data_IF_552658185398
#
_entry.id   IF_552658185398
#
_cell.length_a   1.000
_cell.length_b   1.000
_cell.length_c   1.000
_cell.angle_alpha   90.00
_cell.angle_beta   90.00
_cell.angle_gamma   90.00
#
_symmetry.space_group_name_H-M   'P 1'
#
loop_
_entity.id
_entity.type
_entity.pdbx_description
1 polymer ?
#
# COMPACT_ATOMS: atom_id res chain seq x y z
N UNK A 1 -17.50 -3.52 -6.84
CA UNK A 1 -16.87 -4.07 -6.15
C UNK A 1 -15.13 -3.88 -6.64
N UNK A 2 -15.00 -3.07 -6.20
CA UNK A 2 -13.13 -2.85 -7.14
C UNK A 2 -12.45 -3.75 -6.65
N UNK A 3 -11.73 -4.79 -6.37
CA UNK A 3 -10.77 -5.16 -5.82
C UNK A 3 -9.20 -4.56 -5.60
N UNK A 4 -9.05 -3.87 -4.65
CA UNK A 4 -7.69 -3.25 -4.77
C UNK A 4 -6.16 -4.00 -4.79
N UNK A 5 -5.94 -4.35 -6.06
CA UNK A 5 -4.54 -5.23 -5.56
C UNK A 5 -3.52 -4.33 -5.58
N UNK A 6 -2.93 -4.61 -4.56
CA UNK A 6 -1.60 -3.76 -4.07
C UNK A 6 -0.24 -4.87 -4.93
N UNK A 7 0.58 -3.83 -5.52
CA UNK A 7 1.79 -4.11 -6.47
C UNK A 7 2.45 -4.82 -5.40
N UNK A 8 3.12 -6.00 -5.90
CA UNK A 8 4.69 -6.53 -5.36
C UNK A 8 5.83 -6.05 -6.20
N UNK A 9 6.40 -5.05 -5.25
CA UNK A 9 7.71 -5.13 -5.97
C UNK A 9 9.29 -5.58 -5.08
N UNK A 10 9.96 -6.24 -5.68
CA UNK A 10 10.30 -7.07 -5.59
C UNK A 10 11.73 -6.29 -6.30
N UNK A 11 12.97 -6.93 -5.60
CA UNK A 11 14.64 -6.41 -5.16
C UNK A 11 15.51 -7.49 -6.29
N UNK A 12 16.17 -6.86 -6.52
CA UNK A 12 16.40 -7.18 -8.49
C UNK A 12 18.00 -6.32 -8.06
N UNK A 13 19.19 -7.54 -8.84
CA UNK A 13 20.53 -7.00 -8.96
C UNK A 13 21.01 -5.68 -9.34
N UNK A 14 19.85 -5.19 -10.49
CA UNK A 14 19.66 -4.03 -11.31
C UNK A 14 18.92 -2.74 -10.56
N UNK A 15 18.10 -3.30 -9.26
CA UNK A 15 17.40 -2.55 -8.15
C UNK A 15 15.53 -2.98 -8.28
N UNK A 16 14.93 -1.95 -7.69
CA UNK A 16 13.85 -2.25 -7.48
C UNK A 16 13.03 -2.54 -8.51
N UNK A 17 12.30 -3.55 -8.89
CA UNK A 17 11.38 -3.85 -10.55
C UNK A 17 9.82 -4.09 -9.85
N UNK A 18 8.63 -4.13 -10.64
CA UNK A 18 7.83 -5.18 -10.44
C UNK A 18 7.62 -5.74 -12.20
N UNK A 19 6.84 -7.01 -12.07
CA UNK A 19 6.57 -7.70 -13.27
C UNK A 19 5.16 -7.43 -14.25
N UNK A 20 5.70 -7.51 -15.10
CA UNK A 20 4.17 -7.40 -16.06
C UNK A 20 2.97 -8.07 -15.77
N UNK A 21 2.98 -8.78 -14.76
CA UNK A 21 2.06 -9.80 -14.33
C UNK A 21 1.01 -9.20 -12.99
N UNK A 22 1.77 -8.46 -12.37
CA UNK A 22 1.28 -7.65 -11.21
C UNK A 22 0.72 -6.35 -11.44
N UNK A 23 1.25 -5.34 -12.74
CA UNK A 23 0.94 -4.74 -13.46
C UNK A 23 -0.64 -4.98 -14.05
N UNK A 24 -0.72 -6.31 -15.16
CA UNK A 24 -1.74 -6.81 -15.37
C UNK A 24 -2.87 -7.04 -14.85
N UNK A 25 -2.51 -7.60 -13.77
CA UNK A 25 -3.50 -7.84 -12.48
C UNK A 25 -4.04 -6.77 -11.51
N UNK A 26 -3.18 -5.95 -11.55
CA UNK A 26 -3.75 -4.64 -10.92
C UNK A 26 -4.88 -3.56 -12.06
N UNK A 27 -3.77 -3.59 -13.11
CA UNK A 27 -4.49 -2.73 -14.26
C UNK A 27 -6.06 -2.89 -14.79
N UNK A 28 -6.59 -4.48 -14.42
CA UNK A 28 -7.50 -5.37 -14.73
C UNK A 28 -7.19 -5.42 -16.76
N UNK A 29 -5.98 -5.51 -17.02
CA UNK A 29 -5.70 -5.62 -18.56
C UNK A 29 -5.17 -7.13 -18.56
N UNK A 30 -5.39 -7.57 -19.65
CA UNK A 30 -4.88 -8.90 -20.33
C UNK A 30 -3.29 -8.86 -20.09
N UNK A 31 -2.51 -9.82 -19.37
CA UNK A 31 -1.07 -9.68 -19.52
C UNK A 31 -0.60 -10.05 -21.08
N UNK A 32 -1.09 -10.34 -22.07
CA UNK A 32 -0.68 -9.97 -23.37
C UNK A 32 -0.30 -8.98 -23.74
N UNK A 33 -1.63 -8.12 -23.41
CA UNK A 33 -1.90 -6.74 -23.78
C UNK A 33 -1.02 -6.02 -23.56
N UNK A 34 -0.08 -6.18 -21.87
CA UNK A 34 0.81 -5.53 -21.40
C UNK A 34 1.85 -5.65 -22.01
N UNK A 35 2.18 -6.97 -22.40
CA UNK A 35 3.86 -7.39 -23.00
C UNK A 35 3.99 -6.97 -24.44
N UNK A 36 2.64 -6.61 -25.11
CA UNK A 36 2.54 -6.37 -26.74
C UNK A 36 2.88 -5.00 -26.20
N UNK A 37 2.11 -4.17 -25.83
CA UNK A 37 2.72 -2.59 -25.65
C UNK A 37 3.93 -2.61 -24.68
N UNK A 38 4.85 -3.27 -24.40
CA UNK A 38 5.79 -3.10 -23.89
C UNK A 38 6.77 -3.62 -25.30
N UNK A 39 6.67 -4.61 -25.72
CA UNK A 39 7.18 -4.85 -27.06
C UNK A 39 7.15 -3.97 -28.50
N UNK A 40 5.99 -3.45 -28.22
CA UNK A 40 5.64 -2.32 -29.61
C UNK A 40 6.37 -1.08 -29.14
N UNK A 41 6.85 -0.44 -28.34
CA UNK A 41 7.12 0.78 -27.62
C UNK A 41 8.50 0.16 -26.83
N UNK A 42 9.32 -1.02 -27.16
CA UNK A 42 10.88 -1.30 -26.65
C UNK A 42 11.35 0.17 -26.62
N UNK A 43 11.90 0.55 -27.74
CA UNK A 43 12.66 1.55 -27.88
C UNK A 43 12.75 2.49 -26.47
N UNK A 44 11.44 3.00 -26.31
CA UNK A 44 11.09 4.27 -25.48
C UNK A 44 11.48 3.41 -23.55
N UNK A 45 11.00 2.08 -24.06
CA UNK A 45 11.62 1.77 -22.52
C UNK A 45 12.87 1.27 -22.09
N UNK A 46 13.35 1.46 -23.41
CA UNK A 46 15.23 1.11 -23.39
C UNK A 46 16.31 2.22 -23.00
N UNK A 47 15.56 3.24 -22.86
CA UNK A 47 16.03 4.50 -22.64
C UNK A 47 16.10 4.81 -20.98
N UNK A 48 15.63 3.54 -20.94
CA UNK A 48 15.56 3.60 -19.23
C UNK A 48 16.81 2.20 -18.69
N UNK A 49 17.39 1.48 -19.55
CA UNK A 49 18.34 0.52 -19.51
C UNK A 49 17.28 -0.85 -19.90
N UNK A 50 18.08 -1.49 -19.99
CA UNK A 50 17.63 -2.85 -20.61
C UNK A 50 16.35 -3.49 -20.51
N UNK A 51 15.06 -3.56 -20.93
CA UNK A 51 14.02 -4.89 -20.71
C UNK A 51 14.34 -5.79 -20.65
N UNK A 52 14.07 -6.56 -19.49
CA UNK A 52 14.39 -7.63 -18.98
C UNK A 52 13.17 -8.71 -19.16
N UNK A 53 13.36 -10.07 -19.33
CA UNK A 53 12.00 -10.90 -19.50
C UNK A 53 12.56 -11.91 -18.90
N UNK A 54 11.55 -12.85 -18.24
CA UNK A 54 11.73 -14.11 -17.25
C UNK A 54 11.30 -14.91 -18.10
N UNK A 55 11.30 -16.10 -18.65
CA UNK A 55 10.63 -17.57 -18.47
C UNK A 55 10.12 -18.11 -17.47
N UNK A 56 8.96 -17.98 -17.00
CA UNK A 56 8.36 -19.54 -16.45
C UNK A 56 7.96 -20.30 -16.33
N UNK A 57 8.19 -21.22 -15.78
CA UNK A 57 7.58 -22.99 -16.35
C UNK A 57 6.63 -23.02 -15.40
N UNK A 58 5.69 -23.89 -16.35
CA UNK A 58 4.14 -23.77 -15.11
C UNK A 58 4.29 -25.13 -14.85
N UNK A 59 3.92 -25.54 -13.53
CA UNK A 59 4.08 -26.21 -12.31
C UNK A 59 3.16 -27.34 -13.31
N UNK A 60 2.54 -26.94 -13.86
CA UNK A 60 1.22 -28.26 -14.56
C UNK A 60 1.26 -28.22 -15.99
N UNK A 61 2.30 -28.63 -16.55
CA UNK A 61 2.58 -28.73 -18.46
C UNK A 61 1.81 -27.39 -19.06
N UNK A 62 1.87 -26.57 -18.53
CA UNK A 62 1.45 -24.94 -19.04
C UNK A 62 2.53 -24.90 -20.25
N UNK A 63 2.38 -24.15 -21.29
CA UNK A 63 3.83 -23.32 -22.40
C UNK A 63 3.77 -22.05 -20.92
N UNK A 64 5.52 -21.91 -20.90
CA UNK A 64 5.94 -21.22 -20.40
C UNK A 64 5.27 -19.94 -20.41
N UNK A 65 5.12 -19.10 -19.04
CA UNK A 65 5.14 -17.48 -19.55
C UNK A 65 5.95 -16.98 -19.00
N UNK A 66 6.22 -15.83 -20.40
CA UNK A 66 7.06 -14.88 -20.86
C UNK A 66 6.81 -14.00 -19.74
N UNK A 67 7.58 -13.17 -18.80
CA UNK A 67 7.08 -12.16 -18.14
C UNK A 67 7.54 -10.81 -17.74
N UNK A 68 7.84 -9.93 -18.91
CA UNK A 68 8.91 -8.63 -18.22
C UNK A 68 9.00 -8.02 -16.54
N UNK A 69 10.39 -7.79 -16.35
CA UNK A 69 10.50 -7.23 -15.05
C UNK A 69 10.98 -5.74 -15.41
N UNK A 70 9.95 -4.86 -14.98
CA UNK A 70 10.11 -3.28 -15.40
C UNK A 70 10.98 -2.87 -13.81
N UNK A 71 12.00 -2.04 -14.44
CA UNK A 71 12.29 -0.94 -13.11
C UNK A 71 11.29 0.55 -12.88
N UNK A 72 11.56 0.96 -11.62
CA UNK A 72 10.58 2.21 -11.40
C UNK A 72 9.89 3.59 -12.58
N UNK A 73 10.93 3.73 -13.66
CA UNK A 73 11.00 4.57 -14.52
C UNK A 73 10.06 4.04 -16.15
N UNK A 74 10.21 2.65 -15.92
CA UNK A 74 9.62 1.59 -17.18
C UNK A 74 8.14 1.52 -16.74
N UNK A 75 8.13 0.84 -15.45
CA UNK A 75 6.77 0.61 -15.05
C UNK A 75 5.61 1.77 -15.04
N UNK A 76 6.41 3.37 -14.51
CA UNK A 76 5.83 4.52 -14.74
C UNK A 76 5.41 5.11 -15.99
N UNK A 77 5.96 4.70 -17.14
CA UNK A 77 6.25 4.89 -18.89
C UNK A 77 5.31 4.47 -18.95
N UNK A 78 4.95 2.56 -18.72
CA UNK A 78 3.85 1.99 -19.03
C UNK A 78 2.88 2.02 -18.83
N UNK A 79 2.59 2.70 -17.60
CA UNK A 79 1.22 3.25 -16.91
C UNK A 79 0.67 4.68 -17.55
N UNK A 80 1.47 5.28 -18.30
CA UNK A 80 1.05 6.75 -19.24
C UNK A 80 0.60 6.02 -20.39
N UNK A 81 0.65 4.67 -20.89
CA UNK A 81 -0.12 4.62 -22.21
C UNK A 81 -1.64 3.83 -21.83
N UNK A 82 -1.35 3.97 -20.34
CA UNK A 82 -2.82 2.82 -20.20
C UNK A 82 -4.13 3.34 -19.97
N UNK A 83 -5.27 3.34 -19.92
CA UNK A 83 -6.97 4.31 -20.18
C UNK A 83 -6.65 4.57 -18.74
N UNK A 84 -7.00 5.84 -18.33
CA UNK A 84 -7.26 6.33 -16.96
C UNK A 84 -8.96 5.54 -16.67
N UNK A 85 -9.27 4.46 -16.55
CA UNK A 85 -10.22 3.71 -15.23
C UNK A 85 -9.72 4.47 -13.85
N UNK A 86 -11.23 3.83 -13.32
CA UNK A 86 -10.66 4.30 -11.79
C UNK A 86 -9.79 3.15 -11.10
N UNK A 87 -10.25 2.05 -11.65
CA UNK A 87 -8.90 0.64 -11.13
C UNK A 87 -7.59 1.03 -11.65
N UNK A 88 -7.08 1.63 -12.83
CA UNK A 88 -6.40 1.93 -13.38
C UNK A 88 -5.68 3.15 -12.06
N UNK A 89 -6.36 3.98 -11.74
CA UNK A 89 -6.21 4.93 -11.30
C UNK A 89 -5.17 4.93 -9.73
N UNK A 90 -6.39 4.34 -9.71
CA UNK A 90 -5.87 3.37 -7.62
C UNK A 90 -4.68 2.48 -7.71
N UNK A 91 -4.30 1.69 -8.83
CA UNK A 91 -3.30 1.13 -9.41
C UNK A 91 -1.93 1.73 -9.50
N UNK A 92 -2.10 2.54 -10.22
CA UNK A 92 -1.20 3.73 -10.08
C UNK A 92 -0.40 4.59 -8.94
N UNK A 93 -1.18 4.79 -8.33
CA UNK A 93 -1.34 5.62 -7.23
C UNK A 93 -0.64 4.17 -6.39
N UNK A 94 -0.93 2.76 -5.89
CA UNK A 94 -0.15 2.38 -4.60
C UNK A 94 1.15 1.85 -5.53
N UNK A 95 1.08 1.91 -6.74
CA UNK A 95 2.52 1.28 -7.96
C UNK A 95 3.89 2.31 -7.11
N UNK A 96 3.01 3.52 -7.17
CA UNK A 96 4.15 5.00 -6.81
C UNK A 96 4.75 4.49 -5.19
N UNK A 97 3.58 4.45 -4.28
CA UNK A 97 3.83 4.23 -3.17
C UNK A 97 4.74 3.26 -2.92
N UNK A 98 4.38 1.89 -3.46
CA UNK A 98 5.22 0.55 -2.71
C UNK A 98 6.17 0.59 -3.28
N UNK A 99 6.78 1.80 -4.46
CA UNK A 99 8.50 1.90 -4.76
C UNK A 99 8.71 2.57 -3.67
N UNK A 100 8.28 3.51 -3.69
CA UNK A 100 8.77 4.77 -2.61
C UNK A 100 9.36 3.97 -1.38
N UNK A 101 8.48 3.47 -0.76
CA UNK A 101 8.29 2.51 0.50
C UNK A 101 9.53 1.72 0.26
N UNK A 102 9.54 0.89 -0.64
CA UNK A 102 10.70 0.05 -0.70
C UNK A 102 11.73 0.62 -0.98
N UNK A 103 11.98 2.07 -1.40
CA UNK A 103 13.30 2.41 -1.91
C UNK A 103 13.58 3.38 -0.61
N UNK A 104 12.83 3.91 1.01
CA UNK A 104 12.91 3.78 1.84
C UNK A 104 13.29 3.13 2.36
N UNK A 105 12.89 1.43 2.30
CA UNK A 105 13.26 0.85 3.20
C UNK A 105 14.74 0.03 3.03
N UNK A 106 15.42 0.78 2.17
CA UNK A 106 16.30 0.81 1.09
C UNK A 106 17.68 1.20 1.70
N UNK A 107 16.74 2.69 1.70
CA UNK A 107 18.50 3.88 2.04
C UNK A 107 18.01 4.03 3.45
N UNK A 108 17.16 3.16 4.20
CA UNK A 108 16.96 3.31 5.84
C UNK A 108 18.22 2.26 6.32
N UNK A 109 18.38 0.66 5.25
CA UNK A 109 19.03 0.37 5.69
C UNK A 109 20.41 0.19 4.60
N UNK A 110 20.64 1.20 3.70
CA UNK A 110 21.92 1.72 3.73
C UNK A 110 22.29 2.99 4.00
N UNK A 111 22.85 3.09 5.14
CA UNK A 111 23.73 4.29 5.15
C UNK A 111 25.24 3.80 4.36
N UNK A 112 25.11 5.17 3.83
CA UNK A 112 26.29 4.96 2.57
C UNK A 112 27.58 4.46 3.74
N UNK A 113 28.70 3.56 3.44
CA UNK A 113 29.36 2.83 4.32
C UNK A 113 31.03 3.52 3.67
N UNK A 114 31.33 4.60 4.74
CA UNK A 114 32.92 4.89 4.79
C UNK A 114 33.63 4.11 4.41
N UNK A 115 33.59 3.43 5.15
CA UNK A 115 34.57 1.84 5.14
C UNK A 115 33.77 0.29 4.92
N UNK A 116 34.18 -0.56 4.31
CA UNK A 116 33.79 -1.76 4.05
C UNK A 116 34.85 -2.92 4.40
N UNK A 117 35.08 -3.69 5.24
CA UNK A 117 35.74 -5.27 5.43
C UNK A 117 35.11 -6.54 5.39
N UNK A 118 34.97 -6.98 3.98
CA UNK A 118 34.10 -8.11 4.09
C UNK A 118 34.88 -9.17 4.78
N UNK A 119 35.99 -9.03 5.18
CA UNK A 119 36.92 -10.44 5.95
C UNK A 119 36.33 -10.40 7.55
N UNK A 120 36.18 -9.48 7.95
CA UNK A 120 35.95 -9.21 9.57
C UNK A 120 34.36 -8.61 9.52
N UNK A 121 33.52 -8.37 8.21
CA UNK A 121 31.90 -8.57 8.37
C UNK A 121 31.95 -6.63 9.01
N UNK A 122 33.01 -6.01 9.27
CA UNK A 122 32.52 -4.40 9.33
C UNK A 122 32.09 -3.63 8.26
N UNK A 123 31.30 -2.70 8.57
CA UNK A 123 30.75 -1.72 7.68
C UNK A 123 30.44 -0.69 8.80
N UNK A 124 31.18 0.72 8.07
CA UNK A 124 31.27 1.81 9.06
C UNK A 124 30.36 3.05 7.70
N UNK A 125 29.36 3.28 8.56
CA UNK A 125 28.55 4.31 8.00
C UNK A 125 29.60 6.02 7.30
N UNK A 126 28.79 7.08 6.68
CA UNK A 126 29.13 8.14 6.56
C UNK A 126 29.06 8.47 7.87
N UNK A 127 29.91 9.88 8.52
CA UNK A 127 29.61 10.86 9.25
C UNK A 127 28.30 11.64 9.17
N UNK A 128 27.04 11.81 9.97
CA UNK A 128 26.01 12.18 9.87
C UNK A 128 25.74 13.56 10.58
N UNK A 129 25.64 14.94 10.76
CA UNK A 129 25.79 16.65 10.68
C UNK A 129 24.67 16.59 12.14
N UNK A 130 23.92 15.54 12.33
CA UNK A 130 23.19 15.36 12.94
C UNK A 130 22.60 14.14 13.37
N UNK A 131 22.71 13.14 14.56
CA UNK A 131 21.64 12.33 14.86
C UNK A 131 20.13 12.10 13.59
N UNK A 132 20.44 11.13 13.04
CA UNK A 132 19.12 10.93 12.75
C UNK A 132 18.06 10.33 13.63
N UNK A 133 16.70 10.98 13.92
CA UNK A 133 15.58 10.63 14.65
C UNK A 133 15.77 9.47 14.09
N UNK A 134 15.54 8.64 15.26
CA UNK A 134 15.39 6.91 15.37
C UNK A 134 13.98 7.10 14.49
N UNK A 135 13.95 6.10 13.33
CA UNK A 135 13.23 5.73 12.68
C UNK A 135 12.22 4.82 13.63
N UNK A 136 11.08 5.78 13.93
CA UNK A 136 10.47 4.86 15.04
C UNK A 136 9.42 4.49 13.84
N UNK A 137 9.82 3.37 13.91
CA UNK A 137 9.09 2.21 12.90
C UNK A 137 7.41 2.66 13.47
N UNK A 138 6.68 3.24 12.47
CA UNK A 138 5.12 3.58 12.96
C UNK A 138 4.87 2.43 13.77
N UNK A 139 5.16 1.78 14.69
CA UNK A 139 4.14 0.93 15.33
C UNK A 139 2.46 1.43 15.21
N UNK A 140 2.20 1.05 14.24
CA UNK A 140 0.50 1.25 14.14
C UNK A 140 -0.20 -0.15 15.14
N UNK A 141 -0.67 0.83 16.22
CA UNK A 141 -0.97 0.99 17.71
C UNK A 141 -2.55 0.00 16.73
N UNK A 142 -2.51 -1.15 17.05
CA UNK A 142 -3.55 -2.46 16.93
C UNK A 142 -4.96 -1.35 17.18
N UNK A 143 -5.10 -0.99 17.86
CA UNK A 143 -6.49 0.18 18.14
C UNK A 143 -6.50 1.36 17.20
N UNK A 144 -5.14 2.23 16.90
CA UNK A 144 -5.47 3.13 15.83
C UNK A 144 -6.21 2.39 14.23
N UNK A 145 -5.48 1.34 13.96
CA UNK A 145 -6.06 0.73 12.70
C UNK A 145 -7.22 0.25 12.64
N UNK A 146 -8.16 -0.24 13.91
CA UNK A 146 -9.48 -0.74 14.32
C UNK A 146 -10.54 0.52 14.34
N UNK A 147 -9.79 1.53 14.72
CA UNK A 147 -10.64 2.82 15.02
C UNK A 147 -10.78 3.25 13.42
N UNK A 148 -9.69 3.62 12.49
CA UNK A 148 -9.42 3.98 11.63
C UNK A 148 -10.88 3.40 10.39
N UNK A 149 -10.81 1.74 10.99
CA UNK A 149 -11.82 1.31 10.31
C UNK A 149 -12.92 1.00 10.54
N UNK A 150 -13.36 1.31 11.91
CA UNK A 150 -14.89 1.76 12.24
C UNK A 150 -14.86 3.00 11.79
N UNK A 151 -14.24 4.30 11.85
CA UNK A 151 -14.70 5.36 11.15
C UNK A 151 -14.98 5.33 9.75
N UNK A 152 -14.05 4.66 9.12
CA UNK A 152 -14.55 4.71 7.57
C UNK A 152 -15.63 3.77 6.76
N UNK A 153 -16.36 2.78 7.79
CA UNK A 153 -17.41 1.85 7.88
C UNK A 153 -18.56 2.92 8.14
N UNK A 154 -18.61 4.06 9.25
CA UNK A 154 -19.49 4.88 9.49
C UNK A 154 -19.67 5.79 8.91
N UNK A 155 -18.82 6.78 8.38
CA UNK A 155 -19.10 7.45 7.01
C UNK A 155 -19.58 6.85 5.61
N UNK A 156 -19.21 5.34 4.99
CA UNK A 156 -20.01 4.77 4.12
C UNK A 156 -20.77 4.28 4.21
N UNK A 157 -21.70 4.29 5.56
CA UNK A 157 -22.93 4.08 6.15
C UNK A 157 -23.95 4.86 5.47
N UNK A 158 -23.47 6.18 5.29
CA UNK A 158 -24.18 7.67 5.20
C UNK A 158 -24.93 8.00 5.91
N UNK A 159 -24.90 7.74 7.59
CA UNK A 159 -25.30 8.31 8.32
C UNK A 159 -26.75 7.20 8.80
N UNK A 160 -26.34 5.87 8.62
CA UNK A 160 -26.95 4.92 9.24
C UNK A 160 -26.51 4.52 10.37
N UNK A 161 -26.93 3.51 11.52
CA UNK A 161 -25.99 3.03 12.47
C UNK A 161 -25.75 1.78 12.19
N UNK A 162 -23.97 1.81 12.07
CA UNK A 162 -23.47 0.31 11.75
C UNK A 162 -23.04 -0.42 12.71
N UNK A 163 -23.69 -1.55 13.06
CA UNK A 163 -23.10 -2.37 14.34
C UNK A 163 -21.68 -2.66 14.18
N UNK A 164 -20.97 -2.52 15.24
CA UNK A 164 -19.71 -2.68 15.26
C UNK A 164 -19.32 -4.00 16.55
N UNK A 165 -18.89 -5.18 15.54
CA UNK A 165 -18.37 -6.35 16.55
C UNK A 165 -16.64 -6.21 16.83
N UNK A 166 -16.34 -6.70 18.14
CA UNK A 166 -14.85 -6.70 18.23
C UNK A 166 -14.70 -8.27 19.08
N UNK A 167 -13.97 -9.01 18.57
CA UNK A 167 -13.76 -9.79 19.31
C UNK A 167 -12.78 -9.71 20.84
N UNK A 168 -13.47 -10.38 22.09
CA UNK A 168 -13.10 -10.29 23.07
C UNK A 168 -13.72 -8.78 23.35
N UNK A 169 -14.37 -8.20 23.12
CA UNK A 169 -15.04 -6.53 23.73
C UNK A 169 -16.30 -7.46 24.48
N UNK A 170 -16.03 -7.12 26.00
CA UNK A 170 -17.22 -6.78 26.70
C UNK A 170 -17.83 -5.37 26.97
N UNK A 171 -19.27 -5.31 27.80
CA UNK A 171 -19.65 -4.50 27.69
C UNK A 171 -19.01 -2.94 28.09
N UNK A 172 -17.91 -3.47 29.29
CA UNK A 172 -17.21 -1.83 29.82
C UNK A 172 -16.42 -1.23 28.30
N UNK A 173 -15.72 -2.12 28.05
CA UNK A 173 -14.87 -2.31 26.49
C UNK A 173 -15.93 -1.36 25.47
N UNK A 174 -16.88 -1.73 25.15
CA UNK A 174 -17.44 -1.12 24.05
C UNK A 174 -18.27 0.23 24.89
N UNK A 175 -18.36 0.44 26.21
CA UNK A 175 -18.97 1.41 26.96
C UNK A 175 -17.60 3.24 26.45
N UNK A 176 -16.48 2.32 26.74
CA UNK A 176 -15.11 3.52 26.79
C UNK A 176 -15.01 3.32 25.59
N UNK A 177 -15.24 2.31 24.66
CA UNK A 177 -15.36 2.58 22.85
C UNK A 177 -15.99 3.81 22.99
N UNK A 178 -17.83 3.75 22.90
CA UNK A 178 -18.40 4.92 22.49
C UNK A 178 -18.24 6.11 23.16
N UNK A 179 -17.45 6.32 24.31
CA UNK A 179 -17.15 7.53 24.84
C UNK A 179 -16.00 7.89 24.03
N UNK A 180 -15.48 7.85 23.82
CA UNK A 180 -14.07 7.49 23.01
C UNK A 180 -14.24 8.47 21.63
N UNK A 181 -15.61 7.56 20.95
CA UNK A 181 -16.09 8.08 19.59
C UNK A 181 -16.58 9.77 19.98
N UNK A 182 -17.69 9.53 20.72
CA UNK A 182 -18.71 10.77 20.88
C UNK A 182 -17.81 12.24 21.39
N UNK A 183 -16.69 11.83 22.05
CA UNK A 183 -15.77 13.41 23.11
C UNK A 183 -15.15 13.54 21.88
N UNK A 184 -14.49 13.14 20.49
CA UNK A 184 -13.48 13.12 19.95
C UNK A 184 -12.52 12.64 20.31
N UNK A 185 -12.37 12.49 21.60
CA UNK A 185 -10.21 11.78 22.36
C UNK A 185 -9.70 11.15 21.51
N UNK A 186 -10.35 10.62 20.39
CA UNK A 186 -9.36 10.32 19.61
C UNK A 186 -9.06 10.55 17.97
N UNK A 187 -7.64 10.54 17.61
CA UNK A 187 -7.97 10.85 16.40
C UNK A 187 -8.34 10.23 15.25
N UNK A 188 -8.51 9.38 15.22
CA UNK A 188 -9.85 8.36 14.34
C UNK A 188 -11.03 9.35 14.16
N UNK A 189 -11.61 10.23 15.02
CA UNK A 189 -12.98 10.64 14.95
C UNK A 189 -12.66 12.15 15.35
N UNK A 190 -11.90 12.82 15.03
CA UNK A 190 -11.73 14.06 15.81
C UNK A 190 -12.32 15.43 15.76
N UNK A 191 -13.43 15.49 15.00
CA UNK A 191 -14.53 16.16 14.57
C UNK A 191 -15.84 16.57 15.58
N UNK A 192 -16.57 15.73 16.47
CA UNK A 192 -17.52 15.45 16.94
C UNK A 192 -18.61 14.99 16.01
N UNK A 193 -18.29 14.74 14.70
CA UNK A 193 -19.44 14.00 13.60
C UNK A 193 -19.48 12.63 13.85
N UNK A 194 -19.57 11.97 15.14
CA UNK A 194 -19.93 11.07 14.96
C UNK A 194 -21.01 10.78 16.43
N UNK A 195 -21.67 9.54 16.36
CA UNK A 195 -22.27 9.36 17.54
C UNK A 195 -22.29 7.73 17.65
N UNK A 196 -21.87 6.91 18.93
CA UNK A 196 -21.80 5.88 19.47
C UNK A 196 -23.21 5.51 20.02
N UNK A 197 -23.71 4.78 20.01
CA UNK A 197 -24.76 4.20 21.44
C UNK A 197 -24.54 2.81 21.40
N UNK A 198 -24.31 1.99 22.47
CA UNK A 198 -24.55 0.18 22.85
C UNK A 198 -25.69 -0.07 23.74
N UNK A 199 -26.13 -0.96 23.00
CA UNK A 199 -27.81 -1.78 22.74
C UNK A 199 -27.34 -3.36 22.85
N UNK A 200 -27.59 -4.08 23.82
CA UNK A 200 -27.56 -5.18 24.03
C UNK A 200 -26.75 -6.16 23.79
N UNK A 201 -25.03 -5.60 24.05
CA UNK A 201 -23.98 -6.23 24.50
C UNK A 201 -23.50 -6.06 22.77
N UNK A 202 -23.99 -4.53 22.36
CA UNK A 202 -23.77 -4.69 20.89
C UNK A 202 -23.42 -3.05 20.85
N UNK A 203 -22.03 -2.29 20.05
CA UNK A 203 -21.81 -0.90 20.00
C UNK A 203 -22.76 -0.86 18.24
N UNK A 204 -23.09 0.37 18.33
CA UNK A 204 -23.73 1.20 17.12
C UNK A 204 -22.86 2.32 17.10
N UNK A 205 -22.55 2.26 15.67
CA UNK A 205 -22.14 3.61 15.23
C UNK A 205 -22.70 4.59 13.92
N UNK A 206 -22.84 5.72 14.05
CA UNK A 206 -22.64 6.64 12.90
C UNK A 206 -22.32 7.55 12.83
N UNK A 207 -21.87 7.79 11.26
CA UNK A 207 -21.74 9.32 11.01
C UNK A 207 -22.57 10.50 10.64
N UNK A 208 -22.89 11.36 11.81
CA UNK A 208 -23.52 12.61 11.29
C UNK A 208 -23.09 13.49 10.18
N UNK A 209 -23.67 13.27 9.10
CA UNK A 209 -23.65 13.90 7.79
C UNK A 209 -24.72 15.26 8.12
N UNK A 210 -23.70 15.82 8.40
CA UNK A 210 -24.23 17.78 8.66
C UNK A 210 -24.81 17.90 7.41
N UNK A 211 -26.35 17.72 7.08
CA UNK A 211 -26.75 19.20 6.55
C UNK A 211 -26.71 20.25 7.91
N UNK A 212 -25.81 21.29 6.97
CA UNK A 212 -25.86 22.74 7.72
C UNK A 212 -27.47 23.01 7.08
N UNK A 213 -28.62 23.32 8.10
CA UNK A 213 -29.59 23.73 8.35
C UNK A 213 -29.76 24.46 9.99
#
# INVERSE_FOLDING_TARGET
MTTTILPTIEATNSGLAVTSETIARGSGVQHKNVLELIDNRRAEFEQFGPTAFETRSQKRGGNPIRTAVLNEPQSTLLMTFMRNTEQVVAFKVALVKAFYQMAQQLKNGTQDALFTDDALGLSIGQPVPHLPKALTAVKTDPRTTRNDRIAQAAREANGQWVPVTVADFGDKQYTELAKGINYGNRKSFADGNYRAVTRDNQLYIRHNTGKAA
#
